data_IF_792485353888
#
_entry.id   IF_792485353888
#
_cell.length_a   1.000
_cell.length_b   1.000
_cell.length_c   1.000
_cell.angle_alpha   90.00
_cell.angle_beta   90.00
_cell.angle_gamma   90.00
#
_symmetry.space_group_name_H-M   'P 1'
#
loop_
_entity.id
_entity.type
_entity.pdbx_description
1 polymer ?
#
# COMPACT_ATOMS: atom_id res chain seq x y z
N UNK A 1 9.77 30.47 -63.89
CA UNK A 1 9.36 29.40 -63.56
C UNK A 1 9.16 28.88 -61.66
N UNK A 2 8.18 29.60 -61.25
CA UNK A 2 8.15 29.28 -60.06
C UNK A 2 7.85 28.19 -59.49
N UNK A 3 8.80 27.29 -58.66
CA UNK A 3 8.43 26.27 -58.10
C UNK A 3 7.70 26.29 -56.64
N UNK A 4 6.79 25.85 -56.27
CA UNK A 4 5.85 26.05 -55.46
C UNK A 4 6.28 24.24 -54.82
N UNK A 5 6.79 24.79 -52.98
CA UNK A 5 7.17 23.43 -52.36
C UNK A 5 6.13 23.40 -51.73
N UNK A 6 5.31 22.52 -51.83
CA UNK A 6 4.43 21.92 -50.93
C UNK A 6 5.04 20.76 -50.09
N UNK A 7 4.91 21.73 -48.40
CA UNK A 7 5.20 21.24 -47.66
C UNK A 7 4.18 20.33 -46.84
N UNK A 8 4.04 18.61 -47.01
CA UNK A 8 3.50 18.07 -46.16
C UNK A 8 3.28 17.63 -44.95
N UNK A 9 2.72 18.03 -44.05
CA UNK A 9 2.64 18.13 -42.74
C UNK A 9 1.85 16.63 -42.42
N UNK A 10 3.14 15.58 -41.45
CA UNK A 10 2.85 14.70 -41.18
C UNK A 10 2.35 14.59 -40.04
N UNK A 11 1.04 14.64 -39.66
CA UNK A 11 0.44 14.30 -38.25
C UNK A 11 1.08 13.30 -37.54
N UNK A 12 1.57 12.74 -36.98
CA UNK A 12 1.78 11.52 -36.21
C UNK A 12 0.24 11.68 -35.12
N UNK A 13 -0.21 10.46 -35.21
CA UNK A 13 -1.23 10.40 -34.43
C UNK A 13 -0.60 9.68 -33.72
N UNK A 14 -0.69 9.95 -31.84
CA UNK A 14 -0.03 9.39 -31.11
C UNK A 14 -1.26 8.40 -30.62
N UNK A 15 -0.87 6.90 -30.88
CA UNK A 15 -1.95 5.93 -30.81
C UNK A 15 -1.86 5.48 -28.57
N UNK A 16 -2.08 5.96 -27.71
CA UNK A 16 -1.67 5.65 -26.60
C UNK A 16 -2.27 4.69 -26.36
N UNK A 17 -1.30 3.61 -26.52
CA UNK A 17 -2.04 2.09 -25.45
C UNK A 17 -2.09 2.29 -24.27
N UNK A 18 -3.56 2.63 -23.76
CA UNK A 18 -4.36 2.72 -22.77
C UNK A 18 -4.12 1.23 -22.23
N UNK A 19 -2.95 0.82 -21.15
CA UNK A 19 -3.13 -0.31 -20.37
C UNK A 19 -4.38 -0.53 -19.82
N UNK A 20 -4.84 -1.97 -20.27
CA UNK A 20 -6.26 -1.87 -20.01
C UNK A 20 -6.13 -2.50 -17.99
N UNK A 21 -7.31 -1.21 -17.64
CA UNK A 21 -7.14 -1.89 -16.29
C UNK A 21 -7.96 -3.21 -16.05
N UNK A 22 -7.84 -4.14 -15.28
CA UNK A 22 -8.87 -5.28 -14.57
C UNK A 22 -9.18 -5.11 -13.85
N UNK A 23 -10.76 -4.90 -13.45
CA UNK A 23 -12.08 -4.95 -12.57
C UNK A 23 -13.12 -5.51 -12.94
N UNK A 24 -14.33 -6.05 -11.64
CA UNK A 24 -15.75 -6.75 -12.06
C UNK A 24 -16.50 -5.03 -12.11
N UNK A 25 -17.76 -6.11 -12.16
CA UNK A 25 -18.53 -4.49 -11.91
C UNK A 25 -18.99 -4.49 -10.21
N UNK A 26 -18.53 -5.58 -9.69
CA UNK A 26 -18.84 -5.44 -7.52
C UNK A 26 -17.61 -4.17 -7.75
N UNK A 27 -16.75 -4.84 -8.13
CA UNK A 27 -15.24 -3.60 -7.46
C UNK A 27 -15.86 -2.32 -8.29
N UNK A 28 -16.89 -1.65 -9.30
CA UNK A 28 -17.36 -0.54 -9.34
C UNK A 28 -18.08 -0.18 -8.42
N UNK A 29 -18.85 -1.48 -7.64
CA UNK A 29 -20.29 -1.23 -7.22
C UNK A 29 -19.88 -0.55 -5.57
N UNK A 30 -18.85 -1.44 -5.28
CA UNK A 30 -17.83 -1.37 -3.82
C UNK A 30 -17.22 0.21 -4.05
N UNK A 31 -16.99 0.23 -4.70
CA UNK A 31 -16.06 1.59 -5.02
C UNK A 31 -17.25 3.20 -5.41
N UNK A 32 -17.95 2.67 -5.59
CA UNK A 32 -18.94 4.25 -5.60
C UNK A 32 -19.91 4.08 -3.84
N UNK A 33 -20.27 2.78 -3.68
CA UNK A 33 -20.63 2.76 -2.57
C UNK A 33 -20.02 3.10 -0.97
N UNK A 34 -18.82 2.87 -1.43
CA UNK A 34 -17.83 3.52 -0.43
C UNK A 34 -17.63 5.33 -0.74
N UNK A 35 -17.84 5.56 -1.59
CA UNK A 35 -17.97 7.05 -2.09
C UNK A 35 -19.69 7.71 -2.02
N UNK A 36 -20.10 6.84 -2.01
CA UNK A 36 -21.35 7.23 -1.12
C UNK A 36 -21.48 7.59 0.39
N UNK A 37 -21.03 6.75 1.56
CA UNK A 37 -21.10 6.46 2.54
C UNK A 37 -20.05 7.62 3.00
N UNK A 38 -18.93 7.76 1.93
CA UNK A 38 -18.01 9.48 2.31
C UNK A 38 -19.04 10.59 2.60
N UNK A 39 -19.65 10.58 1.17
CA UNK A 39 -20.41 11.61 1.36
C UNK A 39 -21.59 11.54 2.58
N UNK A 40 -22.22 11.36 2.86
CA UNK A 40 -23.21 10.87 3.84
C UNK A 40 -22.76 10.89 5.26
N UNK A 41 -21.30 10.37 5.69
CA UNK A 41 -20.79 10.94 6.59
C UNK A 41 -20.06 12.05 6.85
N UNK A 42 -19.81 13.03 5.38
CA UNK A 42 -19.56 14.42 5.77
C UNK A 42 -17.81 13.59 5.93
N UNK A 43 -17.21 13.18 5.66
CA UNK A 43 -16.07 12.58 5.47
C UNK A 43 -15.02 13.34 5.29
N UNK A 44 -15.20 14.24 3.80
CA UNK A 44 -14.00 15.01 3.52
C UNK A 44 -13.59 16.29 4.50
N UNK A 45 -14.75 16.36 5.49
CA UNK A 45 -13.98 17.47 6.82
C UNK A 45 -13.44 16.99 7.58
N UNK A 46 -13.00 15.71 7.68
CA UNK A 46 -11.93 15.25 8.92
C UNK A 46 -10.86 15.35 8.38
N UNK A 47 -9.68 15.16 9.46
CA UNK A 47 -8.69 14.94 9.27
C UNK A 47 -8.31 13.64 8.03
N UNK A 48 -7.39 13.07 7.37
CA UNK A 48 -7.52 12.52 6.70
C UNK A 48 -6.99 10.91 7.70
N UNK A 49 -6.48 11.00 8.40
CA UNK A 49 -6.22 9.63 9.52
C UNK A 49 -7.21 9.42 9.96
N UNK A 50 -8.68 10.07 10.66
CA UNK A 50 -9.97 9.67 10.96
C UNK A 50 -10.70 9.12 8.89
N UNK A 51 -10.38 9.72 8.21
CA UNK A 51 -11.29 9.22 6.69
C UNK A 51 -10.87 7.30 6.64
N UNK A 52 -8.72 7.36 6.67
CA UNK A 52 -8.89 6.37 6.39
C UNK A 52 -9.37 5.05 7.37
N UNK A 53 -9.63 5.41 8.79
CA UNK A 53 -10.04 4.40 9.73
C UNK A 53 -11.50 4.40 9.86
N UNK A 54 -12.17 5.52 9.15
CA UNK A 54 -13.34 5.28 9.36
C UNK A 54 -14.08 4.30 7.39
N UNK A 55 -13.12 4.39 6.59
CA UNK A 55 -12.97 3.77 5.13
C UNK A 55 -12.31 2.80 5.60
N UNK A 56 -11.54 2.13 6.06
CA UNK A 56 -11.06 0.98 6.55
C UNK A 56 -11.82 0.33 7.71
N UNK A 57 -13.49 0.79 8.16
CA UNK A 57 -14.64 -0.07 9.05
C UNK A 57 -15.05 -0.34 7.91
N UNK A 58 -15.29 0.49 6.95
CA UNK A 58 -16.26 -0.24 5.81
C UNK A 58 -16.17 -1.27 5.06
N UNK A 59 -14.81 -2.05 5.24
CA UNK A 59 -13.99 -3.20 4.98
C UNK A 59 -14.63 -4.31 6.01
N UNK A 60 -14.71 -4.00 7.12
CA UNK A 60 -14.45 -5.25 8.24
C UNK A 60 -15.93 -6.40 8.11
N UNK A 61 -15.06 -7.41 7.85
CA UNK A 61 -15.83 -8.36 7.82
C UNK A 61 -15.61 -9.02 6.28
N UNK A 62 -14.79 -7.54 5.87
CA UNK A 62 -14.79 -8.66 4.10
C UNK A 62 -13.39 -9.83 4.53
N UNK A 63 -13.65 -11.01 3.42
CA UNK A 63 -12.51 -12.17 3.30
C UNK A 63 -11.59 -11.49 2.88
N UNK A 64 -9.99 -11.95 3.87
CA UNK A 64 -9.12 -11.94 3.15
C UNK A 64 -9.22 -13.33 1.64
N UNK A 65 -8.21 -12.26 0.99
CA UNK A 65 -7.77 -13.43 -0.15
C UNK A 65 -6.54 -12.56 -0.81
N UNK A 66 -5.60 -13.72 -0.95
CA UNK A 66 -4.35 -13.60 -1.49
C UNK A 66 -4.15 -13.61 -3.10
N UNK A 67 -2.80 -12.89 -3.24
CA UNK A 67 -2.69 -12.90 -4.84
C UNK A 67 -4.04 -12.34 -5.72
N UNK A 68 -4.16 -11.39 -5.20
CA UNK A 68 -5.49 -10.78 -6.26
C UNK A 68 -4.83 -9.79 -7.02
N UNK A 69 -3.56 -9.57 -6.86
CA UNK A 69 -3.06 -8.53 -7.91
C UNK A 69 -2.31 -9.73 -9.21
N UNK A 70 -2.14 -11.41 -9.03
CA UNK A 70 -1.60 -12.02 -9.75
C UNK A 70 -2.10 -12.49 -11.33
N UNK A 71 -3.36 -11.76 -11.32
CA UNK A 71 -4.80 -12.29 -12.20
C UNK A 71 -4.17 -12.08 -14.01
N UNK A 72 -2.96 -11.81 -14.45
CA UNK A 72 -2.36 -11.55 -15.72
C UNK A 72 -0.87 -11.71 -15.63
N UNK A 73 -0.53 -12.44 -16.93
CA UNK A 73 0.56 -12.43 -17.50
C UNK A 73 1.69 -11.11 -17.52
N UNK A 74 1.08 -9.72 -18.10
CA UNK A 74 1.76 -8.46 -17.83
C UNK A 74 1.61 -7.85 -16.95
N UNK A 75 1.96 -7.25 -16.51
CA UNK A 75 1.57 -6.14 -15.26
C UNK A 75 0.41 -5.35 -15.93
N UNK A 76 0.16 -4.82 -15.33
CA UNK A 76 -1.64 -3.78 -15.43
C UNK A 76 -1.79 -3.22 -13.95
N UNK A 77 -2.40 -2.32 -14.11
CA UNK A 77 -3.49 -2.29 -12.94
C UNK A 77 -4.89 -2.96 -12.28
N UNK A 78 -4.52 -3.79 -11.35
CA UNK A 78 -5.82 -4.15 -10.65
C UNK A 78 -6.72 -3.97 -9.75
N UNK A 79 -7.58 -4.00 -10.28
CA UNK A 79 -9.00 -3.28 -8.68
C UNK A 79 -9.79 -4.81 -8.08
N UNK A 80 -9.71 -4.97 -6.89
CA UNK A 80 -10.01 -5.82 -6.56
C UNK A 80 -10.41 -5.69 -4.87
N UNK A 81 -11.91 -5.28 -4.87
CA UNK A 81 -12.55 -5.10 -3.52
C UNK A 81 -13.18 -5.76 -2.84
N UNK A 82 -13.47 -7.35 -3.58
CA UNK A 82 -14.72 -8.52 -2.93
C UNK A 82 -13.63 -9.17 -2.07
N UNK A 83 -12.05 -8.66 -2.12
CA UNK A 83 -11.34 -9.81 -1.48
C UNK A 83 -10.17 -9.00 -1.07
N UNK A 84 -9.31 -8.72 -0.14
CA UNK A 84 -8.30 -8.24 0.38
C UNK A 84 -7.24 -8.85 1.42
N UNK A 85 -6.02 -8.74 0.64
CA UNK A 85 -4.86 -9.33 1.43
C UNK A 85 -4.42 -7.97 2.70
N UNK A 86 -3.54 -8.50 3.31
CA UNK A 86 -3.11 -6.63 4.47
C UNK A 86 -2.59 -5.60 3.79
N UNK A 87 -1.98 -5.78 2.70
CA UNK A 87 -1.40 -4.68 1.74
C UNK A 87 -2.55 -3.98 0.69
N UNK A 88 -3.63 -4.84 0.10
CA UNK A 88 -4.13 -4.00 -0.71
C UNK A 88 -5.45 -3.46 -0.09
N UNK A 89 -5.21 -3.67 1.34
CA UNK A 89 -6.81 -3.52 2.39
C UNK A 89 -6.12 -1.99 3.34
N UNK A 90 -4.83 -1.57 3.10
CA UNK A 90 -4.14 -0.22 4.08
C UNK A 90 -4.22 0.69 2.42
N UNK A 91 -3.54 0.01 1.50
CA UNK A 91 -3.88 0.42 0.11
C UNK A 91 -5.03 0.72 -0.10
N UNK A 92 -6.12 0.41 -0.09
CA UNK A 92 -7.00 0.90 -0.75
C UNK A 92 -7.92 1.93 0.52
N UNK A 93 -8.00 1.47 1.46
CA UNK A 93 -8.33 2.64 2.56
C UNK A 93 -7.62 3.78 2.28
N UNK A 94 -6.49 3.92 2.07
CA UNK A 94 -5.51 5.52 1.91
C UNK A 94 -6.13 5.57 0.43
N UNK A 95 -6.28 5.24 0.08
CA UNK A 95 -6.37 5.55 -2.04
C UNK A 95 -7.93 6.19 -1.72
N UNK A 96 -8.93 5.77 -1.08
CA UNK A 96 -10.02 6.01 -0.78
C UNK A 96 -10.18 7.18 -0.18
N UNK A 97 -9.10 7.82 0.87
CA UNK A 97 -9.16 8.51 1.76
C UNK A 97 -8.60 10.06 0.71
N UNK A 98 -7.14 9.37 0.29
CA UNK A 98 -6.96 10.58 -0.51
C UNK A 98 -7.73 11.54 -1.90
N UNK A 99 -8.71 10.19 -2.34
CA UNK A 99 -9.87 10.87 -3.36
C UNK A 99 -10.83 11.39 -2.67
N UNK A 100 -11.43 11.05 -0.83
CA UNK A 100 -12.21 11.87 -0.49
C UNK A 100 -12.13 13.31 -0.48
N UNK A 101 -10.83 13.50 0.28
CA UNK A 101 -10.05 14.37 0.89
C UNK A 101 -9.76 15.86 -0.67
N UNK A 102 -9.16 15.00 -1.55
CA UNK A 102 -9.03 15.55 -2.80
C UNK A 102 -11.20 16.29 -3.60
N UNK A 103 -11.75 15.41 -3.30
CA UNK A 103 -13.17 15.46 -3.53
C UNK A 103 -13.08 15.00 -5.09
N UNK A 104 -12.21 13.93 -5.13
CA UNK A 104 -12.44 13.03 -6.49
C UNK A 104 -13.33 11.63 -6.29
N UNK A 105 -14.02 11.75 -6.53
CA UNK A 105 -15.42 10.22 -6.13
C UNK A 105 -15.49 9.57 -7.40
N UNK A 106 -14.74 9.30 -8.38
CA UNK A 106 -15.22 8.68 -9.08
C UNK A 106 -14.65 7.26 -9.45
N UNK A 107 -15.11 6.12 -9.76
CA UNK A 107 -14.22 4.98 -9.75
C UNK A 107 -12.63 5.21 -10.38
N UNK A 108 -12.66 6.37 -11.72
CA UNK A 108 -11.99 6.55 -12.54
C UNK A 108 -10.46 7.08 -11.77
N UNK A 109 -11.08 7.75 -11.00
CA UNK A 109 -9.94 8.93 -9.26
C UNK A 109 -9.49 7.60 -8.81
N UNK A 110 -10.35 6.82 -8.47
CA UNK A 110 -10.03 5.55 -7.52
C UNK A 110 -8.95 4.78 -8.38
N UNK A 111 -9.05 4.04 -9.14
CA UNK A 111 -8.05 3.62 -10.13
C UNK A 111 -6.94 4.39 -10.28
N UNK A 112 -6.91 5.97 -10.30
CA UNK A 112 -5.58 6.73 -10.90
C UNK A 112 -4.73 6.85 -9.40
N UNK A 113 -5.77 6.86 -8.28
CA UNK A 113 -4.80 6.77 -6.99
C UNK A 113 -4.29 5.57 -6.58
N UNK A 114 -4.58 4.37 -6.92
CA UNK A 114 -4.26 3.25 -6.67
C UNK A 114 -2.73 3.01 -7.13
N UNK A 115 -2.89 3.60 -8.79
CA UNK A 115 -1.56 3.35 -9.20
C UNK A 115 -0.70 4.21 -8.69
N UNK A 116 -0.92 5.79 -8.24
CA UNK A 116 -0.21 6.25 -7.45
C UNK A 116 0.63 5.63 -6.55
N UNK A 117 -0.45 5.15 -5.75
CA UNK A 117 0.14 4.32 -4.46
C UNK A 117 0.98 3.16 -4.79
N UNK A 118 0.59 2.37 -5.64
CA UNK A 118 1.24 0.68 -5.81
C UNK A 118 2.56 0.60 -6.98
N UNK A 119 2.65 1.88 -7.57
CA UNK A 119 3.43 1.80 -8.58
C UNK A 119 4.56 2.93 -7.88
N UNK A 120 6.08 2.21 -8.13
CA UNK A 120 7.04 3.39 -8.16
C UNK A 120 6.80 4.43 -9.34
N UNK A 121 6.62 5.90 -8.52
CA UNK A 121 6.32 7.13 -9.36
C UNK A 121 5.18 7.09 -9.55
N UNK A 122 4.43 5.91 -9.33
CA UNK A 122 2.71 6.33 -9.96
C UNK A 122 3.08 5.76 -11.26
N UNK A 123 4.08 5.04 -11.88
CA UNK A 123 4.02 4.35 -13.25
C UNK A 123 4.05 2.97 -13.51
N UNK A 124 3.31 2.08 -13.67
CA UNK A 124 3.30 0.80 -14.51
C UNK A 124 4.39 0.26 -15.80
N UNK A 125 5.74 -0.07 -15.23
CA UNK A 125 6.91 -0.61 -15.97
C UNK A 125 7.14 -1.83 -16.01
N UNK A 126 6.43 -3.02 -16.29
CA UNK A 126 6.44 -4.26 -15.84
C UNK A 126 6.51 -4.73 -14.37
N UNK A 127 6.31 -6.07 -14.16
CA UNK A 127 6.47 -6.49 -12.56
C UNK A 127 7.27 -5.70 -11.63
N UNK A 128 8.63 -5.49 -12.10
CA UNK A 128 9.35 -4.88 -11.33
C UNK A 128 8.81 -3.24 -10.30
N UNK A 129 7.86 -2.41 -11.28
CA UNK A 129 7.48 -0.84 -11.15
C UNK A 129 7.25 -1.08 -10.18
N UNK A 130 6.00 -1.91 -9.17
CA UNK A 130 5.33 -2.47 -8.66
C UNK A 130 5.88 -3.06 -7.29
N UNK A 131 5.67 -1.66 -6.23
CA UNK A 131 6.52 -1.64 -4.86
C UNK A 131 5.98 -3.28 -4.17
N UNK A 132 7.04 -4.06 -4.34
CA UNK A 132 6.64 -5.13 -3.16
C UNK A 132 6.97 -5.35 -2.12
N UNK A 133 7.76 -4.38 -1.66
CA UNK A 133 8.51 -4.52 -0.50
C UNK A 133 8.06 -3.31 0.49
N UNK A 134 7.05 -3.55 1.49
CA UNK A 134 6.71 -2.05 2.25
C UNK A 134 7.42 -1.29 2.47
N UNK A 135 8.55 -1.54 3.18
CA UNK A 135 9.53 -0.42 2.99
C UNK A 135 10.14 0.32 2.04
N UNK A 136 9.96 -0.39 0.72
CA UNK A 136 10.00 0.47 -0.74
C UNK A 136 8.92 1.14 -1.13
N UNK A 137 7.54 0.74 -0.15
CA UNK A 137 6.24 1.63 -0.62
C UNK A 137 6.55 2.49 0.33
N UNK A 138 6.80 2.31 1.41
CA UNK A 138 6.90 3.46 2.46
C UNK A 138 8.20 4.59 2.01
N UNK A 139 8.97 4.36 1.84
CA UNK A 139 10.13 5.39 0.91
C UNK A 139 9.54 6.16 -0.28
N UNK A 140 9.04 5.60 -0.75
CA UNK A 140 8.38 6.10 -2.44
C UNK A 140 7.10 7.23 -2.06
N UNK A 141 6.83 6.59 -1.51
CA UNK A 141 5.17 7.36 -1.18
C UNK A 141 5.82 8.32 -0.06
N UNK A 142 6.68 8.73 0.75
CA UNK A 142 7.32 9.40 1.57
C UNK A 142 8.08 10.46 0.88
N UNK A 143 8.76 10.04 0.23
CA UNK A 143 9.58 10.80 -1.11
C UNK A 143 8.34 12.22 -1.49
N UNK A 144 7.11 11.27 -2.03
CA UNK A 144 6.25 11.80 -2.92
C UNK A 144 4.95 12.72 -2.32
N UNK A 145 5.47 12.68 -0.63
CA UNK A 145 4.76 13.57 0.21
C UNK A 145 3.39 13.24 0.44
N UNK A 146 3.23 11.26 0.36
CA UNK A 146 1.83 10.89 0.66
C UNK A 146 1.75 10.65 1.97
N UNK A 147 2.81 9.83 2.28
CA UNK A 147 2.60 9.59 3.67
C UNK A 147 4.23 9.93 4.69
N UNK A 148 4.15 10.25 5.84
CA UNK A 148 4.98 10.31 6.70
C UNK A 148 5.84 9.41 7.47
N UNK A 149 7.05 9.01 6.83
CA UNK A 149 7.50 7.70 8.27
C UNK A 149 7.91 8.46 9.53
N UNK A 150 7.58 8.15 10.68
CA UNK A 150 7.32 8.65 12.06
C UNK A 150 8.31 8.22 12.74
N UNK A 151 9.03 7.18 12.34
CA UNK A 151 9.53 5.70 13.19
C UNK A 151 10.50 6.43 14.08
N UNK A 152 11.91 7.23 13.18
CA UNK A 152 13.08 7.66 13.92
C UNK A 152 12.37 8.56 14.92
N UNK A 153 11.54 9.54 14.89
CA UNK A 153 10.81 10.61 15.75
C UNK A 153 10.38 10.28 17.12
N UNK A 154 9.94 9.29 16.80
CA UNK A 154 8.63 8.45 17.97
C UNK A 154 9.92 7.48 18.47
N UNK A 155 11.31 7.38 18.53
CA UNK A 155 12.03 6.36 18.96
C UNK A 155 12.29 5.28 18.68
N UNK A 156 12.12 5.20 17.37
CA UNK A 156 12.33 4.34 16.68
C UNK A 156 14.31 4.02 16.40
N UNK A 157 14.71 2.63 16.54
CA UNK A 157 16.16 2.07 16.23
C UNK A 157 16.56 1.86 15.10
N UNK A 158 17.72 2.08 14.83
CA UNK A 158 18.17 1.75 13.22
C UNK A 158 18.04 0.05 12.82
N UNK A 159 17.19 -0.06 11.85
CA UNK A 159 17.08 -1.66 10.87
C UNK A 159 17.88 -1.77 10.12
N UNK A 160 18.87 -2.85 10.29
CA UNK A 160 19.93 -3.46 9.42
C UNK A 160 19.53 -4.40 9.19
N UNK A 161 18.45 -5.12 9.03
CA UNK A 161 18.15 -6.39 7.78
C UNK A 161 18.57 -6.15 6.60
N UNK A 162 19.39 -6.94 5.84
CA UNK A 162 19.29 -7.34 4.43
C UNK A 162 18.25 -7.29 3.32
N UNK A 163 17.92 -6.99 3.04
CA UNK A 163 16.86 -7.35 1.72
C UNK A 163 17.04 -7.89 0.53
N UNK A 164 16.69 -8.99 0.54
CA UNK A 164 16.98 -9.86 -0.78
C UNK A 164 15.96 -10.90 -0.90
N UNK A 165 14.55 -11.35 -0.49
CA UNK A 165 13.81 -12.29 -0.52
C UNK A 165 13.33 -12.74 -1.80
N UNK A 166 13.03 -11.78 -2.81
CA UNK A 166 12.74 -11.96 -4.02
C UNK A 166 13.30 -12.56 -5.04
N UNK A 167 14.72 -11.88 -4.34
CA UNK A 167 15.93 -12.50 -5.73
C UNK A 167 16.38 -13.78 -5.30
N UNK A 168 16.19 -14.05 -4.26
CA UNK A 168 16.98 -15.66 -3.23
C UNK A 168 15.40 -16.49 -3.40
N UNK A 169 13.96 -16.53 -3.61
CA UNK A 169 13.10 -17.19 -3.63
C UNK A 169 12.60 -16.66 -5.06
N UNK A 170 12.93 -16.64 -6.27
CA UNK A 170 12.70 -16.46 -7.71
C UNK A 170 11.83 -17.20 -7.79
N UNK A 171 11.49 -18.73 -7.46
CA UNK A 171 10.95 -20.14 -8.04
C UNK A 171 9.79 -19.38 -7.05
N UNK A 172 9.62 -18.94 -6.65
CA UNK A 172 7.97 -18.32 -5.52
C UNK A 172 7.31 -17.61 -6.04
N UNK A 173 7.41 -16.82 -7.13
CA UNK A 173 7.37 -15.67 -7.98
C UNK A 173 7.05 -16.06 -9.36
N UNK A 174 5.72 -16.06 -10.14
CA UNK A 174 6.03 -16.65 -11.40
C UNK A 174 6.42 -15.86 -12.40
N UNK A 175 6.23 -14.35 -12.08
CA UNK A 175 6.75 -13.18 -13.01
C UNK A 175 8.36 -13.01 -13.30
N UNK A 176 8.84 -13.57 -11.44
CA UNK A 176 10.29 -13.71 -11.89
C UNK A 176 11.18 -14.94 -12.44
N UNK A 177 10.13 -16.30 -12.80
CA UNK A 177 10.63 -17.35 -12.79
C UNK A 177 10.83 -17.42 -14.51
N UNK A 178 9.90 -16.92 -14.72
CA UNK A 178 10.17 -16.84 -16.14
C UNK A 178 10.10 -15.05 -17.25
N UNK A 179 10.86 -14.56 -15.85
CA UNK A 179 11.68 -13.39 -16.94
C UNK A 179 13.23 -13.23 -15.89
N UNK A 180 14.08 -13.42 -16.61
CA UNK A 180 15.26 -13.32 -16.03
C UNK A 180 16.03 -11.63 -15.69
N UNK A 181 15.20 -10.91 -17.10
CA UNK A 181 15.24 -9.88 -16.55
C UNK A 181 14.84 -8.71 -15.53
N UNK A 182 13.73 -9.66 -15.21
CA UNK A 182 12.88 -8.96 -14.05
C UNK A 182 13.61 -9.55 -13.18
N UNK A 183 14.51 -10.84 -12.56
CA UNK A 183 15.57 -10.80 -11.22
C UNK A 183 16.27 -9.55 -11.39
N UNK A 184 16.78 -9.66 -12.32
CA UNK A 184 17.94 -8.21 -12.26
C UNK A 184 17.61 -7.01 -12.06
N UNK A 185 16.77 -6.36 -12.82
CA UNK A 185 15.90 -4.99 -12.10
C UNK A 185 15.49 -5.42 -10.12
N UNK A 186 15.04 -6.78 -10.13
CA UNK A 186 14.77 -6.93 -8.51
C UNK A 186 16.25 -6.25 -7.87
N UNK A 187 16.85 -7.19 -8.38
CA UNK A 187 18.63 -7.40 -7.18
C UNK A 187 18.95 -5.72 -7.57
N UNK A 188 18.99 -4.80 -8.46
CA UNK A 188 18.74 -3.45 -8.34
C UNK A 188 17.87 -2.53 -7.40
N UNK A 189 16.86 -3.03 -7.00
CA UNK A 189 16.15 -2.45 -6.68
C UNK A 189 16.16 -2.73 -4.88
N UNK A 190 16.57 -4.10 -4.54
CA UNK A 190 16.94 -4.04 -3.48
C UNK A 190 18.27 -4.05 -3.06
N UNK A 191 19.25 -4.09 -3.58
CA UNK A 191 20.23 -3.00 -3.65
C UNK A 191 19.90 -1.56 -3.32
N UNK A 192 19.32 -0.97 -4.03
CA UNK A 192 18.79 0.48 -3.67
C UNK A 192 18.17 0.43 -2.20
N UNK A 193 17.07 -0.83 -1.82
CA UNK A 193 16.72 -0.72 -0.37
C UNK A 193 17.35 -0.88 0.37
N UNK A 194 18.59 -1.96 0.42
CA UNK A 194 19.49 -2.08 1.30
C UNK A 194 20.75 -0.69 1.75
N UNK A 195 20.41 -0.05 0.81
CA UNK A 195 21.50 1.66 0.95
C UNK A 195 20.92 2.24 1.45
N UNK A 196 19.78 2.39 2.25
CA UNK A 196 18.61 3.77 2.70
C UNK A 196 18.47 2.93 4.34
N UNK A 197 18.88 4.03 4.93
CA UNK A 197 18.13 3.85 6.42
C UNK A 197 17.16 3.99 6.32
N UNK A 198 16.65 2.77 7.67
CA UNK A 198 15.01 2.69 8.26
C UNK A 198 15.10 2.36 9.95
N UNK A 199 14.15 2.52 10.39
CA UNK A 199 14.19 2.20 11.92
C UNK A 199 13.29 1.75 12.15
N UNK A 200 12.58 1.16 13.32
CA UNK A 200 11.66 0.05 13.78
C UNK A 200 11.56 0.57 15.15
N UNK A 201 10.48 0.13 16.20
CA UNK A 201 9.94 0.29 17.44
C UNK A 201 10.21 -1.08 17.62
N UNK A 202 10.95 -1.43 18.73
CA UNK A 202 10.88 -2.89 19.07
C UNK A 202 9.84 -2.88 20.21
N UNK A 203 9.31 -4.26 19.85
CA UNK A 203 7.96 -4.69 20.66
C UNK A 203 7.50 -4.24 22.02
N UNK A 204 8.89 -4.68 22.68
CA UNK A 204 8.29 -3.89 24.05
C UNK A 204 8.26 -3.02 24.28
N UNK A 205 9.09 -1.68 23.44
CA UNK A 205 8.53 -0.10 23.30
C UNK A 205 7.20 0.57 22.84
N UNK A 206 6.16 -0.57 22.26
CA UNK A 206 5.81 -0.33 21.42
C UNK A 206 4.07 0.69 22.53
N UNK A 207 4.43 0.02 23.73
CA UNK A 207 3.13 0.08 24.64
C UNK A 207 3.81 2.20 25.06
N UNK A 208 5.11 2.14 25.34
CA UNK A 208 5.53 3.06 25.74
C UNK A 208 6.06 4.57 24.89
N UNK A 209 5.12 4.15 23.35
CA UNK A 209 5.15 5.32 22.39
C UNK A 209 3.65 5.35 21.87
N UNK A 210 2.87 4.75 22.23
CA UNK A 210 1.46 4.49 22.21
C UNK A 210 1.04 5.79 21.85
N UNK A 211 0.86 6.81 22.75
CA UNK A 211 0.82 8.11 22.31
C UNK A 211 1.26 8.56 21.59
N UNK A 212 2.20 8.52 21.11
CA UNK A 212 2.74 8.99 19.23
C UNK A 212 2.33 8.73 18.36
N UNK A 213 1.45 7.47 18.46
CA UNK A 213 0.93 6.56 17.48
C UNK A 213 -0.70 7.23 17.15
N UNK A 214 -0.86 8.31 16.01
CA UNK A 214 -2.09 8.77 15.87
C UNK A 214 -3.18 7.17 15.48
N UNK A 215 -4.52 7.65 15.86
CA UNK A 215 -5.70 6.71 15.04
C UNK A 215 -5.27 7.07 13.35
N UNK A 216 -5.13 5.97 12.72
CA UNK A 216 -5.37 6.05 10.90
C UNK A 216 -3.36 5.87 10.47
N UNK A 217 -2.92 5.97 11.66
CA UNK A 217 -1.23 5.68 11.30
C UNK A 217 -1.24 4.26 10.46
N UNK A 218 -0.44 4.31 9.61
CA UNK A 218 -0.25 2.54 8.71
C UNK A 218 0.88 2.26 9.74
N UNK A 219 1.10 1.16 9.75
CA UNK A 219 1.60 0.00 10.72
C UNK A 219 2.00 -0.88 10.24
N UNK A 220 3.79 -1.00 9.56
CA UNK A 220 4.19 -2.22 9.34
C UNK A 220 4.61 -2.92 9.81
N UNK A 221 4.61 -4.17 10.33
CA UNK A 221 4.83 -5.09 11.67
C UNK A 221 6.35 -5.95 10.41
N UNK A 222 7.39 -5.46 10.61
CA UNK A 222 8.48 -6.27 10.07
C UNK A 222 8.82 -7.84 10.26
N UNK A 223 9.08 -8.18 9.27
CA UNK A 223 9.51 -10.19 9.43
C UNK A 223 10.35 -10.49 10.36
N UNK A 224 10.66 -11.53 10.41
CA UNK A 224 11.63 -12.51 11.13
C UNK A 224 12.39 -12.85 10.13
N UNK A 225 11.89 -13.30 9.09
CA UNK A 225 12.50 -14.07 7.55
C UNK A 225 13.84 -13.12 7.35
N UNK A 226 14.70 -13.87 6.77
CA UNK A 226 15.98 -13.87 6.20
C UNK A 226 15.87 -13.31 5.13
N UNK A 227 15.94 -11.84 4.69
CA UNK A 227 15.53 -11.32 3.44
C UNK A 227 14.70 -10.37 3.53
N UNK A 228 13.84 -10.88 3.92
CA UNK A 228 11.94 -10.08 4.22
C UNK A 228 11.89 -8.68 4.79
N UNK A 229 11.56 -7.82 4.59
CA UNK A 229 11.15 -6.68 5.36
C UNK A 229 10.16 -6.68 6.14
N UNK A 230 8.86 -6.67 5.76
CA UNK A 230 8.01 -7.00 6.53
C UNK A 230 6.68 -8.07 6.20
N UNK A 231 5.92 -8.42 6.98
CA UNK A 231 5.33 -9.59 7.34
C UNK A 231 3.75 -9.11 7.56
N UNK A 232 3.53 -7.62 7.53
CA UNK A 232 2.03 -7.83 7.81
C UNK A 232 1.58 -6.10 7.83
N UNK A 233 0.87 -5.80 7.60
CA UNK A 233 0.32 -4.06 7.45
C UNK A 233 -1.37 -4.14 7.83
N UNK A 234 -1.29 -2.77 8.53
CA UNK A 234 -2.71 -3.18 8.13
C UNK A 234 -2.67 -0.86 9.14
N UNK A 235 -3.96 -0.75 9.73
CA UNK A 235 -4.21 0.56 10.17
C UNK A 235 -4.08 0.81 11.81
N UNK A 236 -3.94 1.85 12.67
CA UNK A 236 -3.68 1.96 13.76
C UNK A 236 -5.24 2.51 14.39
N UNK A 237 -6.24 1.87 14.84
CA UNK A 237 -7.04 2.58 15.90
C UNK A 237 -7.23 2.58 17.15
N UNK A 238 -7.48 3.94 17.09
CA UNK A 238 -8.15 4.02 18.73
C UNK A 238 -9.32 3.89 19.51
N UNK A 239 -9.10 2.97 20.12
CA UNK A 239 -10.67 2.28 20.32
C UNK A 239 -11.42 3.11 21.79
N UNK A 240 -12.51 2.50 22.54
CA UNK A 240 -12.87 3.06 23.43
C UNK A 240 -11.97 3.10 25.05
N UNK A 241 -11.32 2.36 24.94
CA UNK A 241 -10.50 1.75 25.90
C UNK A 241 -9.32 2.96 26.22
N UNK A 242 -9.36 3.64 25.21
CA UNK A 242 -8.29 5.03 24.43
C UNK A 242 -6.87 3.93 24.23
N UNK A 243 -6.83 2.81 24.43
CA UNK A 243 -5.81 2.46 23.44
C UNK A 243 -5.31 1.98 21.59
N UNK A 244 -4.26 1.80 21.62
CA UNK A 244 -4.31 2.00 20.09
C UNK A 244 -4.40 0.29 19.34
N UNK A 245 -5.68 -0.12 18.70
CA UNK A 245 -5.64 -1.34 18.60
C UNK A 245 -5.07 -1.66 16.49
N UNK A 246 -5.42 -2.71 16.45
CA UNK A 246 -5.15 -2.95 15.15
C UNK A 246 -6.05 -3.54 13.49
N UNK A 247 -6.06 -2.54 12.97
CA UNK A 247 -6.92 -2.85 12.09
C UNK A 247 -6.55 -3.59 10.99
N UNK A 248 -6.85 -4.32 10.26
CA UNK A 248 -5.90 -5.13 9.55
C UNK A 248 -6.89 -6.78 8.36
N UNK A 249 -6.34 -7.06 7.49
CA UNK A 249 -6.77 -8.11 6.95
C UNK A 249 -5.63 -9.36 7.10
N UNK A 250 -5.91 -10.67 8.38
CA UNK A 250 -4.79 -10.64 9.09
C UNK A 250 -4.78 -12.45 8.01
N UNK A 251 -4.99 -13.06 7.29
CA UNK A 251 -4.62 -14.30 6.67
C UNK A 251 -5.50 -14.99 6.26
N UNK A 252 -4.97 -15.67 5.15
CA UNK A 252 -6.76 -16.72 4.57
C UNK A 252 -7.37 -17.53 5.58
N UNK A 253 -8.57 -17.52 5.29
CA UNK A 253 -9.73 -17.99 5.65
C UNK A 253 -10.26 -17.30 6.80
N UNK A 254 -9.91 -15.95 6.98
CA UNK A 254 -10.15 -14.75 8.07
C UNK A 254 -10.92 -13.48 7.66
N UNK A 255 -11.37 -12.68 7.84
CA UNK A 255 -12.06 -11.57 7.63
C UNK A 255 -11.47 -10.47 8.08
N UNK A 256 -11.10 -9.11 7.59
CA UNK A 256 -10.86 -7.58 8.07
C UNK A 256 -11.39 -7.59 9.46
N UNK A 257 -10.51 -7.33 10.38
CA UNK A 257 -10.93 -7.01 12.09
C UNK A 257 -9.82 -6.65 12.34
N UNK A 258 -10.39 -5.76 13.63
CA UNK A 258 -10.20 -5.08 14.25
C UNK A 258 -9.35 -6.13 15.74
N UNK A 259 -7.91 -5.65 15.94
CA UNK A 259 -7.90 -6.80 17.18
C UNK A 259 -9.10 -6.47 18.73
N UNK A 260 -8.92 -7.74 19.15
CA UNK A 260 -9.66 -6.96 20.62
C UNK A 260 -8.64 -6.97 21.26
N UNK A 261 -7.76 -7.27 21.33
CA UNK A 261 -6.23 -6.37 22.47
C UNK A 261 -5.47 -5.34 21.65
N UNK A 262 -4.59 -4.53 22.75
CA UNK A 262 -3.82 -3.53 21.65
C UNK A 262 -3.17 -3.97 21.11
N UNK A 263 -2.28 -2.71 20.35
CA UNK A 263 -1.27 -3.38 19.52
C UNK A 263 0.01 -3.78 19.66
N UNK A 264 -0.09 -3.37 20.90
CA UNK A 264 1.48 -3.56 21.56
C UNK A 264 1.33 -5.40 22.41
N UNK A 265 0.33 -5.70 22.86
CA UNK A 265 -0.40 -7.01 23.16
C UNK A 265 -0.60 -8.17 21.68
N UNK A 266 -0.73 -7.53 21.01
CA UNK A 266 -0.83 -8.21 19.48
C UNK A 266 0.53 -9.05 19.12
N UNK A 267 1.39 -7.46 18.77
CA UNK A 267 2.60 -7.87 18.13
C UNK A 267 3.43 -8.86 19.14
N UNK A 268 3.03 -8.60 20.58
CA UNK A 268 4.07 -9.47 21.43
C UNK A 268 3.75 -11.23 21.57
N UNK A 269 2.33 -11.41 21.33
CA UNK A 269 1.39 -12.35 20.98
C UNK A 269 1.82 -13.11 19.55
N UNK A 270 2.40 -12.43 18.66
CA UNK A 270 2.78 -13.33 17.30
C UNK A 270 4.27 -13.84 17.51
N UNK A 271 3.87 -15.31 17.99
CA UNK A 271 5.03 -16.03 18.24
C UNK A 271 5.75 -16.14 17.00
N UNK A 272 7.16 -16.17 16.97
CA UNK A 272 8.40 -15.73 16.05
C UNK A 272 8.66 -14.21 15.95
N UNK A 273 9.39 -13.48 17.03
CA UNK A 273 9.73 -12.65 17.00
C UNK A 273 9.93 -11.08 15.72
N UNK A 274 8.78 -10.35 16.03
CA UNK A 274 8.39 -9.17 14.92
C UNK A 274 8.03 -8.09 15.53
N UNK A 275 9.29 -6.75 14.79
CA UNK A 275 8.92 -5.65 15.09
C UNK A 275 8.42 -4.96 14.44
N UNK A 276 8.31 -3.23 14.87
CA UNK A 276 7.40 -2.34 14.00
C UNK A 276 8.36 -1.25 13.14
N UNK A 277 7.56 -0.59 11.86
CA UNK A 277 7.57 0.10 11.78
C UNK A 277 6.18 1.17 11.54
N UNK A 278 6.26 2.62 11.96
CA UNK A 278 5.03 3.23 11.71
C UNK A 278 5.26 4.59 11.17
N UNK A 279 4.24 4.89 10.06
CA UNK A 279 3.53 5.88 9.26
C UNK A 279 2.85 6.22 9.25
N UNK A 280 2.73 7.65 9.25
CA UNK A 280 1.90 8.72 9.09
C UNK A 280 0.66 9.18 7.78
N UNK A 281 -0.17 9.04 7.58
CA UNK A 281 -0.66 9.92 6.44
C UNK A 281 -0.56 11.35 6.13
N UNK A 282 -0.55 11.70 5.04
CA UNK A 282 -0.15 13.24 4.91
C UNK A 282 -1.48 13.18 3.72
N UNK A 283 -2.34 15.01 4.32
CA UNK A 283 -3.11 15.54 3.64
C UNK A 283 -3.04 15.88 2.42
N UNK A 284 -3.79 15.46 1.06
CA UNK A 284 -3.45 15.42 -0.50
C UNK A 284 -3.42 17.33 -0.53
#
# INVERSE_FOLDING_TARGET
MIHKIIITLFILVSLTLNAQVLYTDDDVEICNTKFEFAVSENLKNLPINDVVVEIGKTFLGLDYEAYTLEKSENEQLIIHLTGLDCYTFFESSLAFARCIKSGKTTFQDFQNEIQNLRYRNGVIEGYPSRLHYAADWLYDNNNRNIVKDITEEIGGIKYSKKINFMTNHVSSYKQLKNNPEFVEKMKEIESSINSRDYYYVPENDIECIESEISNGDIILITASTAGLDISHTGIAVKMEDDRIHFMHAPLAGKKVQITGQPLSDYVKGLKRHKKKIDNRVLEP
#
